data_IF_282544173600
#
_entry.id   IF_282544173600
#
_cell.length_a   1.000
_cell.length_b   1.000
_cell.length_c   1.000
_cell.angle_alpha   90.00
_cell.angle_beta   90.00
_cell.angle_gamma   90.00
#
_symmetry.space_group_name_H-M   'P 1'
#
loop_
_entity.id
_entity.type
_entity.pdbx_description
1 polymer ?
#
# COMPACT_ATOMS: atom_id res chain seq x y z
N UNK A 1 15.65 -2.70 -4.55
CA UNK A 1 15.03 -3.44 -3.45
C UNK A 1 16.34 -4.69 -3.23
N UNK A 2 16.20 -5.14 -1.55
CA UNK A 2 16.74 -6.53 -1.40
C UNK A 2 15.75 -7.02 0.07
N UNK A 3 16.51 -8.37 0.16
CA UNK A 3 15.88 -8.95 1.26
C UNK A 3 16.53 -8.61 2.24
N UNK A 4 15.34 -8.41 3.44
CA UNK A 4 16.00 -8.59 5.13
C UNK A 4 16.26 -9.89 5.39
N UNK A 5 16.64 -9.68 6.47
CA UNK A 5 17.03 -11.77 7.24
C UNK A 5 15.32 -11.98 7.43
N UNK A 6 14.49 -11.39 7.74
CA UNK A 6 13.43 -12.01 8.15
C UNK A 6 12.25 -12.07 6.40
N UNK A 7 13.05 -11.96 5.53
CA UNK A 7 12.67 -12.86 4.08
C UNK A 7 11.38 -11.42 3.37
N UNK A 8 11.22 -10.12 4.40
CA UNK A 8 10.79 -8.99 3.70
C UNK A 8 11.59 -8.07 2.38
N UNK A 9 11.13 -7.51 1.78
CA UNK A 9 12.04 -6.61 0.56
C UNK A 9 11.40 -5.68 1.02
N UNK A 10 12.49 -4.69 1.34
CA UNK A 10 12.85 -3.36 2.16
C UNK A 10 13.48 -2.58 0.86
N UNK A 11 13.49 -0.93 0.86
CA UNK A 11 13.88 -0.29 -0.08
C UNK A 11 14.27 1.21 1.09
N UNK A 12 15.47 1.41 -0.19
CA UNK A 12 16.16 2.50 0.12
C UNK A 12 16.60 3.31 -1.48
N UNK A 13 15.68 4.30 -1.49
CA UNK A 13 15.06 4.82 -2.32
C UNK A 13 15.84 6.61 -2.44
N UNK A 14 17.25 6.78 -3.41
CA UNK A 14 17.10 8.17 -3.79
C UNK A 14 16.27 9.00 -3.66
N UNK A 15 15.71 10.41 -3.19
CA UNK A 15 14.39 11.27 -3.25
C UNK A 15 14.93 12.57 -3.39
N UNK A 16 14.92 13.39 -3.76
CA UNK A 16 14.91 14.80 -4.19
C UNK A 16 16.18 14.78 -3.02
N UNK A 17 17.41 14.69 -3.18
CA UNK A 17 18.75 15.13 -2.36
C UNK A 17 18.61 14.25 -1.29
N UNK A 18 17.73 13.28 -0.47
CA UNK A 18 17.42 12.79 0.37
C UNK A 18 17.62 11.01 -0.17
N UNK A 19 17.33 10.04 1.06
CA UNK A 19 16.82 8.80 1.06
C UNK A 19 15.59 8.52 1.69
N UNK A 20 14.55 7.88 1.35
CA UNK A 20 13.81 7.27 2.25
C UNK A 20 14.14 6.00 2.02
N UNK A 21 13.65 5.32 3.62
CA UNK A 21 14.02 3.70 3.95
C UNK A 21 12.60 3.44 4.45
N UNK A 22 12.15 2.28 3.77
CA UNK A 22 10.97 1.95 4.67
C UNK A 22 10.54 0.45 3.36
N UNK A 23 9.47 -0.53 3.80
CA UNK A 23 8.62 -0.25 4.87
C UNK A 23 8.50 -1.14 5.88
N UNK A 24 7.62 -1.34 6.68
CA UNK A 24 7.33 -2.22 7.33
C UNK A 24 5.76 -2.39 7.38
N UNK A 25 5.74 -3.71 8.06
CA UNK A 25 4.35 -4.46 8.08
C UNK A 25 4.39 -5.05 9.14
N UNK A 26 3.14 -4.07 9.65
CA UNK A 26 3.03 -4.29 11.20
C UNK A 26 1.52 -4.01 11.78
N UNK A 27 0.42 -5.03 12.34
CA UNK A 27 -1.27 -5.12 12.30
C UNK A 27 -1.42 -3.58 13.00
N UNK A 28 -2.19 -3.09 12.43
CA UNK A 28 -2.55 -1.73 13.16
C UNK A 28 -3.75 -1.55 12.91
N UNK A 29 -4.48 -0.73 13.92
CA UNK A 29 -5.99 -0.52 14.22
C UNK A 29 -6.29 0.86 13.50
N UNK A 30 -6.97 1.00 12.24
CA UNK A 30 -7.62 2.30 11.82
C UNK A 30 -8.11 3.48 12.77
N UNK A 31 -8.67 3.17 14.05
CA UNK A 31 -8.77 4.14 15.05
C UNK A 31 -8.02 4.55 15.55
N UNK A 32 -6.65 3.87 15.76
CA UNK A 32 -5.75 4.50 16.32
C UNK A 32 -4.97 5.69 15.73
N UNK A 33 -4.11 6.68 16.52
CA UNK A 33 -3.19 7.51 15.70
C UNK A 33 -1.91 6.73 15.01
N UNK A 34 -1.73 7.34 14.43
CA UNK A 34 -0.58 6.43 13.59
C UNK A 34 0.66 7.57 12.80
N UNK A 35 1.82 6.68 13.23
CA UNK A 35 3.03 7.62 13.22
C UNK A 35 4.13 6.63 13.15
N UNK A 36 5.22 6.54 12.85
CA UNK A 36 6.50 5.74 12.99
C UNK A 36 6.72 5.66 14.27
N UNK A 37 7.13 4.12 14.77
CA UNK A 37 7.29 4.26 16.14
C UNK A 37 9.11 4.06 15.91
N UNK A 38 9.50 4.14 17.32
CA UNK A 38 11.13 3.72 17.86
C UNK A 38 11.39 2.59 17.10
N UNK A 39 10.45 1.76 17.18
CA UNK A 39 10.83 0.06 16.74
C UNK A 39 11.36 0.32 15.50
N UNK A 40 10.69 1.06 14.61
CA UNK A 40 10.34 0.95 13.51
C UNK A 40 11.68 1.80 12.62
N UNK A 41 11.98 2.57 13.52
CA UNK A 41 13.09 3.33 13.03
C UNK A 41 14.46 2.29 13.55
N UNK A 42 14.41 2.25 14.61
CA UNK A 42 15.35 0.70 15.06
C UNK A 42 15.95 -0.18 13.73
N UNK A 43 14.86 -0.67 13.69
CA UNK A 43 14.73 -1.43 12.74
C UNK A 43 15.27 -1.09 11.08
N UNK A 44 14.78 0.16 11.11
CA UNK A 44 15.49 0.88 9.66
C UNK A 44 17.12 1.25 9.66
N UNK A 45 17.97 1.34 11.13
CA UNK A 45 18.87 1.56 11.68
C UNK A 45 19.89 0.46 10.77
N UNK A 46 19.17 -0.46 11.59
CA UNK A 46 20.04 -1.98 11.69
C UNK A 46 19.59 -2.32 9.61
N UNK A 47 19.00 -2.23 9.69
CA UNK A 47 18.96 -2.40 7.98
C UNK A 47 19.21 -1.29 7.18
N UNK A 48 19.85 -0.48 7.23
CA UNK A 48 20.78 0.36 6.82
C UNK A 48 22.25 -0.04 6.89
N UNK A 49 22.30 -0.39 8.28
CA UNK A 49 23.52 -0.53 8.48
C UNK A 49 24.19 -2.37 8.00
N UNK A 50 23.27 -2.95 7.99
CA UNK A 50 23.40 -4.34 6.98
C UNK A 50 23.81 -4.42 5.71
N UNK A 51 22.61 -3.55 5.17
CA UNK A 51 23.22 -2.78 3.62
C UNK A 51 24.47 -2.07 3.32
N UNK A 52 24.80 -1.13 4.02
CA UNK A 52 26.44 -0.06 4.22
C UNK A 52 26.17 -0.01 5.57
N UNK A 53 27.58 -0.97 5.91
CA UNK A 53 28.21 -1.43 6.85
C UNK A 53 28.78 0.03 7.53
N UNK A 54 29.44 0.97 6.03
CA UNK A 54 30.57 1.57 6.94
C UNK A 54 29.70 3.41 6.73
N UNK A 55 28.52 3.13 6.66
CA UNK A 55 27.28 4.09 6.70
C UNK A 55 26.73 4.11 8.03
N UNK A 56 27.02 5.30 9.02
CA UNK A 56 26.72 5.31 10.16
C UNK A 56 25.70 6.04 9.98
N UNK A 57 24.16 6.20 10.65
CA UNK A 57 22.91 6.57 10.62
C UNK A 57 22.55 6.54 12.51
N UNK A 58 21.85 8.23 12.36
CA UNK A 58 21.17 8.16 13.69
C UNK A 58 19.68 9.09 13.32
N UNK A 59 18.82 9.20 14.62
CA UNK A 59 18.46 10.14 14.39
C UNK A 59 17.82 11.88 14.33
N UNK A 60 19.02 12.39 14.35
CA UNK A 60 19.27 13.61 14.07
C UNK A 60 19.43 13.44 12.93
N UNK A 61 19.30 12.73 11.54
CA UNK A 61 19.35 12.62 9.91
C UNK A 61 17.89 12.77 9.58
N UNK A 62 17.35 11.73 10.86
CA UNK A 62 15.56 12.10 9.85
C UNK A 62 15.20 13.17 10.19
N UNK A 63 14.96 13.79 9.17
CA UNK A 63 13.70 15.00 8.56
C UNK A 63 12.72 14.81 8.47
N UNK A 64 12.09 13.12 8.33
CA UNK A 64 10.62 13.48 7.77
C UNK A 64 9.91 12.11 8.03
N UNK A 65 9.00 11.86 9.02
CA UNK A 65 8.87 10.40 8.52
C UNK A 65 6.90 10.64 8.47
N UNK A 66 6.76 9.21 8.21
CA UNK A 66 5.22 9.35 7.68
C UNK A 66 4.97 7.47 7.59
N UNK A 67 3.56 7.31 8.44
CA UNK A 67 3.07 6.07 8.45
C UNK A 67 1.44 5.76 7.92
N UNK A 68 1.49 4.78 7.49
CA UNK A 68 -0.05 4.28 6.62
C UNK A 68 -0.19 3.10 6.80
N UNK A 69 -1.48 2.95 6.74
CA UNK A 69 -2.41 1.28 6.67
C UNK A 69 -2.45 1.35 5.74
N UNK A 70 -1.95 -0.04 5.01
CA UNK A 70 -2.85 -0.50 3.42
C UNK A 70 -4.03 -1.30 4.66
N UNK A 71 -5.25 -0.90 3.42
CA UNK A 71 -6.57 -1.46 3.80
C UNK A 71 -6.63 -2.76 2.87
N UNK A 72 -6.23 -3.93 3.45
CA UNK A 72 -6.05 -5.48 2.60
C UNK A 72 -7.46 -5.87 2.94
N UNK A 73 -7.43 -6.91 2.24
CA UNK A 73 -8.95 -7.83 2.23
C UNK A 73 -8.39 -8.63 3.62
N UNK A 74 -9.67 -8.71 4.80
CA UNK A 74 -9.82 -9.69 6.00
C UNK A 74 -9.12 -10.97 5.99
N UNK A 75 -7.81 -11.43 6.15
CA UNK A 75 -7.43 -13.25 5.93
C UNK A 75 -7.35 -13.38 7.90
N UNK A 76 -7.99 -14.64 8.09
CA UNK A 76 -8.01 -15.20 9.21
C UNK A 76 -7.34 -15.73 10.07
N UNK A 77 -6.06 -16.28 8.78
CA UNK A 77 -5.01 -16.73 9.52
C UNK A 77 -3.20 -16.73 8.35
N UNK A 78 -2.92 -15.56 8.26
CA UNK A 78 -2.05 -15.61 7.66
C UNK A 78 -1.05 -13.95 8.07
N UNK A 79 0.51 -14.81 8.88
CA UNK A 79 1.50 -13.48 9.11
C UNK A 79 0.92 -12.13 8.03
N UNK A 80 1.16 -10.86 8.27
CA UNK A 80 0.60 -9.98 7.75
C UNK A 80 1.51 -9.79 6.15
N UNK A 81 2.78 -10.04 6.01
CA UNK A 81 3.73 -10.33 5.18
C UNK A 81 3.21 -11.07 4.00
N UNK A 82 1.88 -11.93 4.02
CA UNK A 82 1.66 -13.10 3.13
C UNK A 82 0.54 -12.77 2.32
N UNK A 83 -0.85 -11.63 2.88
CA UNK A 83 -1.87 -11.47 3.02
C UNK A 83 -2.06 -11.03 1.55
N UNK A 84 -2.79 -11.60 1.00
CA UNK A 84 -2.67 -10.64 -1.11
C UNK A 84 -3.16 -9.77 -0.68
N UNK A 85 -2.20 -8.87 -1.95
CA UNK A 85 -2.45 -7.45 -1.94
C UNK A 85 -2.38 -7.41 -3.18
N UNK A 86 -4.27 -8.10 -3.31
CA UNK A 86 -4.69 -8.21 -4.87
C UNK A 86 -6.00 -7.21 -4.13
N UNK A 87 -6.74 -6.98 -5.07
CA UNK A 87 -7.93 -6.00 -5.12
C UNK A 87 -9.19 -7.12 -4.81
N UNK A 88 -10.48 -6.61 -4.29
CA UNK A 88 -11.86 -7.32 -4.28
C UNK A 88 -12.81 -6.13 -4.50
N UNK A 89 -13.41 -6.39 -5.71
CA UNK A 89 -15.12 -5.70 -5.95
C UNK A 89 -15.75 -6.45 -4.76
N UNK A 90 -16.61 -6.11 -4.00
CA UNK A 90 -17.52 -7.01 -3.18
C UNK A 90 -18.80 -5.86 -3.27
N UNK A 91 -20.04 -7.43 -4.02
CA UNK A 91 -21.17 -6.69 -3.88
C UNK A 91 -22.29 -6.47 -2.93
N UNK A 92 -23.30 -5.99 -2.70
CA UNK A 92 -23.90 -6.14 -1.30
C UNK A 92 -24.84 -5.00 -1.99
N UNK A 93 -25.92 -4.75 -1.03
CA UNK A 93 -27.08 -3.89 -1.67
C UNK A 93 -27.43 -3.08 -0.13
N UNK A 94 -27.70 -1.44 -0.81
CA UNK A 94 -28.02 -0.52 0.47
C UNK A 94 -29.73 -0.40 0.56
N UNK A 95 -30.90 -0.69 1.15
CA UNK A 95 -31.99 -0.57 0.41
C UNK A 95 -32.07 -1.46 -0.70
N UNK A 96 -32.80 -0.55 -1.07
CA UNK A 96 -33.03 -1.10 -3.25
C UNK A 96 -31.63 -0.94 -4.39
N UNK A 97 -30.89 -0.02 -3.60
CA UNK A 97 -29.15 0.33 -4.48
C UNK A 97 -28.25 -0.71 -4.37
N UNK A 98 -27.83 -1.07 -5.89
CA UNK A 98 -26.63 -1.86 -5.63
C UNK A 98 -25.40 -1.05 -4.94
N UNK A 99 -24.68 -1.65 -4.02
CA UNK A 99 -23.65 -1.16 -3.17
C UNK A 99 -22.14 -2.18 -3.72
N UNK A 100 -21.28 -1.75 -4.36
CA UNK A 100 -19.88 -1.70 -4.81
C UNK A 100 -18.76 -1.33 -4.00
N UNK A 101 -18.13 -1.65 -3.37
CA UNK A 101 -17.23 -2.01 -2.46
C UNK A 101 -15.92 -2.29 -3.09
N UNK A 102 -15.35 -1.68 -3.11
CA UNK A 102 -13.46 -1.80 -2.93
C UNK A 102 -12.83 -2.22 -1.65
N UNK A 103 -12.18 -2.82 -2.00
CA UNK A 103 -11.07 -3.83 -0.92
C UNK A 103 -9.58 -3.60 -1.36
N UNK A 104 -8.90 -3.61 -0.92
CA UNK A 104 -7.29 -3.74 -1.27
C UNK A 104 -7.21 -2.68 -2.59
N UNK A 105 -5.90 -2.99 -3.03
CA UNK A 105 -5.94 -2.15 -4.28
C UNK A 105 -4.54 -1.85 -4.48
N UNK A 106 -3.87 -1.75 -5.08
CA UNK A 106 -1.99 -1.07 -5.36
C UNK A 106 -2.40 0.56 -6.00
N UNK A 107 -1.66 1.42 -5.31
CA UNK A 107 -1.15 2.67 -6.41
C UNK A 107 -1.20 1.95 -7.70
N UNK A 108 -0.23 1.21 -8.35
CA UNK A 108 0.46 0.99 -9.66
C UNK A 108 -1.03 0.10 -10.35
N UNK A 109 -1.76 -0.38 -9.78
CA UNK A 109 -2.78 -1.03 -10.26
C UNK A 109 -4.19 -0.19 -10.50
N UNK A 110 -4.60 1.40 -9.96
CA UNK A 110 -5.61 2.03 -9.40
C UNK A 110 -6.39 1.89 -11.11
N UNK A 111 -5.42 2.80 -12.30
CA UNK A 111 -6.35 2.51 -13.56
C UNK A 111 -7.43 1.32 -13.84
N UNK A 112 -6.50 0.07 -14.05
CA UNK A 112 -7.28 -0.88 -14.32
C UNK A 112 -8.10 -1.61 -13.74
N UNK A 113 -8.37 -1.03 -12.30
CA UNK A 113 -9.14 -1.60 -11.12
C UNK A 113 -10.74 -0.68 -11.35
N UNK A 114 -10.01 1.02 -11.25
CA UNK A 114 -11.31 1.52 -11.87
C UNK A 114 -11.71 1.81 -13.07
N UNK A 115 -10.64 0.99 -14.03
CA UNK A 115 -11.89 0.46 -15.42
C UNK A 115 -12.72 -0.87 -15.18
N UNK A 116 -12.08 -1.88 -14.63
CA UNK A 116 -12.74 -2.91 -13.92
C UNK A 116 -14.10 -2.77 -12.82
N UNK A 117 -14.02 -1.66 -11.86
CA UNK A 117 -15.29 -1.14 -11.11
C UNK A 117 -16.33 -0.49 -12.38
N UNK A 118 -15.79 -0.06 -13.00
CA UNK A 118 -16.82 1.12 -13.77
C UNK A 118 -17.61 -0.34 -14.88
N UNK A 119 -16.74 -1.27 -14.97
CA UNK A 119 -17.59 -2.21 -15.95
C UNK A 119 -18.33 -2.86 -15.45
N UNK A 120 -18.23 -3.20 -13.93
CA UNK A 120 -19.38 -3.78 -12.62
C UNK A 120 -20.51 -2.69 -12.45
N UNK A 121 -20.21 -1.69 -12.41
CA UNK A 121 -21.42 -0.54 -12.05
C UNK A 121 -21.97 -0.44 -13.71
N UNK A 122 -21.57 -0.46 -14.66
CA UNK A 122 -22.75 -0.30 -16.32
C UNK A 122 -23.43 -1.62 -16.30
N UNK A 123 -22.68 -2.82 -15.98
CA UNK A 123 -23.82 -3.79 -16.22
C UNK A 123 -24.63 -3.84 -15.13
N UNK A 124 -24.74 -2.94 -13.96
CA UNK A 124 -25.98 -3.04 -13.08
C UNK A 124 -26.49 -2.18 -13.87
N UNK A 125 -26.65 -1.41 -14.55
CA UNK A 125 -27.48 0.23 -15.24
C UNK A 125 -27.47 -0.29 -16.40
N UNK A 126 -27.36 -1.45 -17.31
CA UNK A 126 -27.54 -1.55 -18.28
C UNK A 126 -26.86 -0.87 -19.19
N UNK A 127 -25.81 -0.62 -18.90
CA UNK A 127 -25.43 0.64 -20.08
C UNK A 127 -24.15 -0.04 -20.53
N UNK A 128 -23.31 0.35 -21.71
CA UNK A 128 -22.16 0.34 -22.41
C UNK A 128 -21.10 1.52 -22.37
N UNK A 129 -19.96 1.22 -21.88
CA UNK A 129 -18.78 1.83 -21.71
C UNK A 129 -18.20 2.32 -23.45
N UNK A 130 -18.65 3.87 -23.05
CA UNK A 130 -18.49 5.01 -23.94
C UNK A 130 -17.18 5.46 -24.36
N UNK A 131 -16.44 5.13 -23.23
CA UNK A 131 -14.70 5.43 -23.11
C UNK A 131 -13.75 4.41 -22.61
N UNK A 132 -12.91 4.29 -23.03
CA UNK A 132 -11.62 3.65 -22.40
C UNK A 132 -10.64 4.86 -21.38
N UNK A 133 -9.65 4.51 -20.56
CA UNK A 133 -8.75 5.19 -19.63
C UNK A 133 -7.49 4.70 -20.06
N UNK A 134 -7.28 3.78 -20.71
CA UNK A 134 -6.01 3.12 -21.83
C UNK A 134 -5.02 4.15 -22.30
N UNK A 135 -5.87 4.88 -23.20
CA UNK A 135 -4.63 5.71 -23.76
C UNK A 135 -4.69 7.05 -23.52
N UNK A 136 -5.84 7.73 -22.18
CA UNK A 136 -5.90 8.44 -21.69
C UNK A 136 -4.62 9.38 -20.98
N UNK A 137 -4.27 10.79 -21.44
CA UNK A 137 -3.44 11.63 -20.80
C UNK A 137 -4.17 11.65 -19.35
N UNK A 138 -3.25 11.52 -18.30
CA UNK A 138 -3.44 12.77 -16.64
C UNK A 138 -3.17 13.56 -16.43
N UNK A 139 -3.86 14.77 -16.63
CA UNK A 139 -3.28 15.93 -16.83
C UNK A 139 -4.11 16.29 -18.60
#
# INVERSE_FOLDING_TARGET
>A
FFENDDGRIVLIYPIKGRVLVGTTDTDADPRDPMFTTDDEVEYFFKLVSHVFPDVAVDRSQIVFSYAGIRPLPRHDDETPGFVSRDYRIERSTFGAASLLSLVGGKWTTFRALGEHMTNEVLAILDRRRSASTVSLAIG
#
